data_IF_052317394482
#
_entry.id   IF_052317394482
#
_cell.length_a   1.000
_cell.length_b   1.000
_cell.length_c   1.000
_cell.angle_alpha   90.00
_cell.angle_beta   90.00
_cell.angle_gamma   90.00
#
_symmetry.space_group_name_H-M   'P 1'
#
loop_
_entity.id
_entity.type
_entity.pdbx_description
1 polymer ?
#
# COMPACT_ATOMS: atom_id res chain seq x y z
N UNK A 1 -43.26 1.33 -14.84
CA UNK A 1 -42.60 2.12 -14.12
C UNK A 1 -41.69 1.62 -13.30
N UNK A 2 -40.32 2.63 -13.36
CA UNK A 2 -39.23 2.14 -11.95
C UNK A 2 -39.19 2.48 -11.16
N UNK A 3 -39.31 1.64 -10.12
CA UNK A 3 -39.51 2.18 -8.80
C UNK A 3 -37.50 2.59 -7.99
N UNK A 4 -37.49 3.45 -7.97
CA UNK A 4 -35.68 4.00 -7.92
C UNK A 4 -35.63 4.03 -6.45
N UNK A 5 -36.55 3.47 -5.43
CA UNK A 5 -36.03 3.04 -4.39
C UNK A 5 -35.42 4.14 -3.14
N UNK A 6 -36.24 5.10 -2.74
CA UNK A 6 -35.38 6.25 -2.22
C UNK A 6 -35.36 5.93 -0.95
N UNK A 7 -33.70 6.32 -0.70
CA UNK A 7 -33.50 6.33 0.77
C UNK A 7 -32.85 7.47 1.79
N UNK A 8 -33.74 7.52 2.75
CA UNK A 8 -33.68 8.81 3.74
C UNK A 8 -31.83 9.04 4.15
N UNK A 9 -31.68 9.95 3.75
CA UNK A 9 -29.74 10.51 4.28
C UNK A 9 -30.11 11.13 5.76
N UNK A 10 -30.47 12.39 5.82
CA UNK A 10 -30.73 13.02 7.24
C UNK A 10 -31.23 14.02 7.51
N UNK A 11 -31.53 14.20 8.60
CA UNK A 11 -32.14 15.75 9.00
C UNK A 11 -30.97 16.77 8.84
N UNK A 12 -31.37 17.75 8.08
CA UNK A 12 -30.91 19.05 8.43
C UNK A 12 -31.73 19.66 8.76
N UNK A 13 -31.42 20.61 9.50
CA UNK A 13 -31.83 21.94 10.05
C UNK A 13 -31.88 23.43 9.06
N UNK A 14 -32.62 24.15 8.35
CA UNK A 14 -32.74 24.92 7.72
C UNK A 14 -33.33 25.95 8.63
N UNK A 15 -32.71 26.88 9.58
CA UNK A 15 -33.81 27.21 10.42
C UNK A 15 -34.59 26.60 10.96
N UNK A 16 -35.96 26.89 12.09
CA UNK A 16 -36.74 25.96 12.38
C UNK A 16 -37.37 25.06 11.29
N UNK A 17 -37.09 24.82 9.95
CA UNK A 17 -37.65 23.37 9.46
C UNK A 17 -36.62 22.35 9.20
N UNK A 18 -37.52 21.45 9.32
CA UNK A 18 -36.51 19.75 9.22
C UNK A 18 -36.84 19.30 7.60
N UNK A 19 -36.11 19.18 7.58
CA UNK A 19 -36.14 18.84 5.67
C UNK A 19 -35.11 17.58 5.52
N UNK A 20 -35.94 16.60 4.96
CA UNK A 20 -35.39 15.53 4.66
C UNK A 20 -35.17 15.62 3.21
N UNK A 21 -33.31 14.58 3.04
CA UNK A 21 -32.91 14.69 1.24
C UNK A 21 -33.41 13.25 1.18
N UNK A 22 -34.01 13.06 0.29
CA UNK A 22 -34.14 11.55 0.10
C UNK A 22 -33.13 11.60 -1.14
N UNK A 23 -32.27 10.41 -1.54
CA UNK A 23 -31.44 10.27 -2.28
C UNK A 23 -31.99 8.78 -3.14
N UNK A 24 -32.20 8.59 -4.39
CA UNK A 24 -31.89 7.42 -4.87
C UNK A 24 -31.35 6.15 -4.46
N UNK A 25 -31.59 4.82 -4.50
CA UNK A 25 -30.82 3.78 -3.95
C UNK A 25 -29.11 3.55 -4.85
N UNK A 26 -29.37 3.63 -6.06
CA UNK A 26 -28.70 3.26 -6.65
C UNK A 26 -27.44 4.39 -6.82
N UNK A 27 -27.72 5.54 -6.68
CA UNK A 27 -26.78 7.04 -6.34
C UNK A 27 -26.17 6.60 -4.76
N UNK A 28 -27.12 6.41 -3.94
CA UNK A 28 -26.39 6.24 -2.22
C UNK A 28 -24.81 5.10 -2.73
N UNK A 29 -25.83 3.85 -2.96
CA UNK A 29 -24.66 2.50 -3.01
C UNK A 29 -23.52 2.80 -4.35
N UNK A 30 -23.69 3.62 -4.96
CA UNK A 30 -22.44 4.49 -5.70
C UNK A 30 -21.10 5.29 -5.00
N UNK A 31 -22.16 6.19 -4.65
CA UNK A 31 -21.55 6.87 -3.41
C UNK A 31 -20.72 6.01 -2.18
N UNK A 32 -21.01 4.68 -2.09
CA UNK A 32 -20.61 4.25 -0.65
C UNK A 32 -19.49 3.95 -1.04
N UNK A 33 -19.73 3.40 -2.05
CA UNK A 33 -18.28 2.19 -2.98
C UNK A 33 -17.34 3.28 -3.99
N UNK A 34 -17.57 4.20 -3.87
CA UNK A 34 -16.92 5.06 -5.10
C UNK A 34 -15.40 5.26 -4.67
N UNK A 35 -15.38 6.17 -3.39
CA UNK A 35 -13.83 6.12 -2.88
C UNK A 35 -12.96 5.06 -2.79
N UNK A 36 -12.70 4.04 -2.79
CA UNK A 36 -11.91 3.15 -2.56
C UNK A 36 -10.36 3.44 -2.84
N UNK A 37 -10.69 3.77 -4.18
CA UNK A 37 -9.65 3.78 -5.67
C UNK A 37 -8.44 5.29 -5.11
N UNK A 38 -9.32 6.45 -4.51
CA UNK A 38 -9.51 7.29 -4.18
C UNK A 38 -8.38 7.48 -2.78
N UNK A 39 -8.89 6.18 -1.83
CA UNK A 39 -8.72 6.13 -0.88
C UNK A 39 -7.34 5.88 -0.36
N UNK A 40 -7.07 4.89 -1.63
CA UNK A 40 -5.65 4.46 -1.68
C UNK A 40 -4.47 4.92 -2.10
N UNK A 41 -5.28 5.79 -2.99
CA UNK A 41 -4.12 7.25 -3.62
C UNK A 41 -3.97 8.23 -3.01
N UNK A 42 -5.19 8.86 -1.78
CA UNK A 42 -4.73 9.28 -0.63
C UNK A 42 -3.49 8.88 0.43
N UNK A 43 -4.08 7.34 1.05
CA UNK A 43 -3.11 6.60 1.58
C UNK A 43 -1.35 6.77 1.41
N UNK A 44 -1.43 6.24 -0.55
CA UNK A 44 -0.29 6.11 -0.60
C UNK A 44 0.78 7.41 -0.71
N UNK A 45 -0.09 8.60 -1.50
CA UNK A 45 0.55 10.31 -1.28
C UNK A 45 0.58 10.48 0.23
N UNK A 46 0.71 10.37 1.25
CA UNK A 46 0.78 10.64 2.24
C UNK A 46 2.47 10.44 2.62
N UNK A 47 2.88 8.89 2.03
CA UNK A 47 4.09 8.63 2.07
C UNK A 47 5.62 9.64 1.08
N UNK A 48 5.01 10.14 0.54
CA UNK A 48 6.13 11.17 -0.41
C UNK A 48 7.10 10.33 -0.97
N UNK A 49 6.67 9.00 -1.54
CA UNK A 49 7.70 8.58 -1.89
C UNK A 49 8.19 8.90 -3.41
N UNK A 50 7.11 9.82 -4.10
CA UNK A 50 7.79 10.47 -5.73
C UNK A 50 8.97 10.97 -5.63
N UNK A 51 10.23 10.18 -6.05
CA UNK A 51 11.29 11.54 -6.26
C UNK A 51 11.00 12.04 -7.59
N UNK A 52 11.87 13.52 -7.87
CA UNK A 52 12.11 14.03 -9.08
C UNK A 52 13.06 12.73 -10.22
N UNK A 53 12.56 12.55 -11.00
CA UNK A 53 13.61 11.49 -11.74
C UNK A 53 13.14 12.24 -13.54
N UNK A 54 14.44 12.17 -14.24
CA UNK A 54 14.34 12.37 -16.02
C UNK A 54 13.56 11.06 -16.16
N UNK A 55 13.70 10.33 -15.88
CA UNK A 55 13.16 8.97 -16.46
C UNK A 55 11.75 8.41 -16.18
N UNK A 56 11.14 8.30 -16.79
CA UNK A 56 9.62 8.04 -16.54
C UNK A 56 9.11 6.88 -15.84
N UNK A 57 10.06 5.83 -16.24
CA UNK A 57 10.21 4.15 -16.11
C UNK A 57 10.43 4.48 -14.44
N UNK A 58 11.36 5.08 -13.79
CA UNK A 58 11.31 4.77 -12.82
C UNK A 58 10.31 5.35 -11.33
N UNK A 59 9.51 6.04 -12.26
CA UNK A 59 8.48 6.52 -11.58
C UNK A 59 6.97 5.73 -11.53
N UNK A 60 6.89 5.09 -12.49
CA UNK A 60 6.34 3.56 -12.84
C UNK A 60 6.60 2.91 -12.14
N UNK A 61 7.93 2.38 -11.63
CA UNK A 61 8.66 1.20 -10.89
C UNK A 61 8.38 1.56 -9.42
N UNK A 62 8.40 2.77 -8.59
CA UNK A 62 8.00 2.84 -7.50
C UNK A 62 7.34 3.14 -7.25
N UNK A 63 6.14 3.69 -7.93
CA UNK A 63 4.66 3.48 -7.83
C UNK A 63 4.21 2.41 -7.81
N UNK A 64 4.56 0.80 -8.44
CA UNK A 64 4.50 -0.26 -8.13
C UNK A 64 4.68 -0.93 -7.14
N UNK A 65 5.70 -0.85 -6.65
CA UNK A 65 6.34 -1.06 -5.36
C UNK A 65 5.35 -0.60 -4.69
N UNK A 66 4.79 0.51 -4.21
CA UNK A 66 4.15 1.17 -3.13
C UNK A 66 3.15 0.26 -3.06
N UNK A 67 2.25 0.33 -4.36
CA UNK A 67 1.29 -0.75 -4.46
C UNK A 67 1.31 -2.09 -4.16
N UNK A 68 2.34 -2.78 -4.33
CA UNK A 68 2.50 -3.92 -3.97
C UNK A 68 2.56 -4.14 -2.45
N UNK A 69 3.26 -3.45 -1.96
CA UNK A 69 3.79 -3.10 -0.28
C UNK A 69 2.26 -2.82 0.46
N UNK A 70 1.76 -2.08 -0.12
CA UNK A 70 -0.05 -1.72 0.56
C UNK A 70 -0.65 -2.91 0.50
N UNK A 71 -0.85 -3.76 -1.08
CA UNK A 71 -1.38 -4.93 -0.92
C UNK A 71 -1.45 -5.89 0.14
N UNK A 72 0.02 -6.20 0.19
CA UNK A 72 0.93 -6.91 1.05
C UNK A 72 0.48 -6.59 2.49
N UNK A 73 0.74 -5.28 2.81
CA UNK A 73 -0.06 -4.68 4.00
C UNK A 73 -1.34 -4.59 4.67
N UNK A 74 -2.29 -5.10 3.55
CA UNK A 74 -3.73 -4.93 3.73
C UNK A 74 -4.13 -6.58 4.14
N UNK A 75 -3.45 -7.62 3.33
CA UNK A 75 -3.39 -9.15 4.07
C UNK A 75 -2.95 -8.75 5.43
N UNK A 76 -1.59 -8.45 5.70
CA UNK A 76 -0.85 -8.78 7.15
C UNK A 76 -1.60 -8.26 8.01
N UNK A 77 -2.29 -7.23 8.09
CA UNK A 77 -2.93 -6.36 8.96
C UNK A 77 -4.45 -6.75 9.80
N UNK A 78 -5.02 -7.96 8.66
CA UNK A 78 -5.97 -8.48 9.06
C UNK A 78 -5.77 -9.45 9.85
N UNK A 79 -4.37 -10.16 10.05
CA UNK A 79 -4.06 -11.22 10.95
C UNK A 79 -3.70 -10.31 12.83
N UNK A 80 -4.17 -11.23 14.25
CA UNK A 80 -4.86 -10.53 14.83
C UNK A 80 -3.51 -10.56 15.84
N UNK A 81 -2.89 -10.42 15.27
CA UNK A 81 -1.27 -10.03 16.07
C UNK A 81 -0.69 -8.58 16.17
N UNK A 82 -1.16 -8.25 14.66
CA UNK A 82 -0.51 -7.11 14.23
C UNK A 82 -1.63 -5.95 14.44
N UNK A 83 -0.85 -4.48 14.66
CA UNK A 83 -1.96 -3.38 15.10
C UNK A 83 -0.74 -2.50 15.12
N UNK A 84 -0.55 -2.41 14.11
CA UNK A 84 1.05 -1.44 13.33
C UNK A 84 0.15 -0.54 12.10
N UNK A 85 0.46 0.60 11.54
CA UNK A 85 0.64 1.27 10.80
C UNK A 85 1.57 0.87 9.65
N UNK A 86 1.05 1.35 7.95
CA UNK A 86 1.71 0.92 7.29
C UNK A 86 2.92 1.55 7.01
N UNK A 87 3.46 2.77 7.27
CA UNK A 87 4.57 3.09 8.25
C UNK A 87 5.60 1.68 9.02
N UNK A 88 5.00 1.35 9.64
CA UNK A 88 6.34 0.50 10.38
C UNK A 88 5.81 -0.74 9.86
N UNK A 89 4.93 -1.22 9.27
CA UNK A 89 5.10 -2.43 7.83
C UNK A 89 6.25 -1.80 6.96
N UNK A 90 6.39 -0.75 6.27
CA UNK A 90 7.27 -0.52 5.26
C UNK A 90 8.54 -0.73 5.79
N UNK A 91 8.85 -0.08 7.01
CA UNK A 91 10.10 -0.05 7.66
C UNK A 91 10.74 -1.28 7.59
N UNK A 92 9.81 -2.18 8.72
CA UNK A 92 9.98 -3.89 9.25
C UNK A 92 10.73 -4.47 7.68
N UNK A 93 9.79 -4.26 6.72
CA UNK A 93 10.04 -5.06 4.97
C UNK A 93 11.19 -4.26 5.19
N UNK A 94 11.68 -3.04 5.00
CA UNK A 94 13.23 -2.57 4.36
C UNK A 94 13.64 -3.00 5.33
N UNK A 95 13.98 -3.43 6.16
CA UNK A 95 14.97 -3.97 7.05
C UNK A 95 15.33 -5.22 7.34
N UNK A 96 13.97 -6.13 6.82
CA UNK A 96 14.27 -7.29 6.86
C UNK A 96 14.82 -7.68 5.43
N UNK A 97 14.63 -7.02 4.60
CA UNK A 97 15.32 -7.37 3.31
C UNK A 97 16.82 -7.20 3.50
N UNK A 98 16.92 -5.76 3.87
CA UNK A 98 18.40 -5.21 3.98
C UNK A 98 19.11 -6.32 4.72
N UNK A 99 18.83 -6.51 5.77
CA UNK A 99 19.37 -8.06 6.50
C UNK A 99 19.65 -9.04 5.50
N UNK A 100 18.77 -9.67 5.04
CA UNK A 100 19.15 -11.03 3.68
C UNK A 100 19.49 -10.53 3.04
N UNK A 101 20.14 -9.49 2.02
CA UNK A 101 21.31 -9.11 1.39
C UNK A 101 22.50 -8.76 1.98
N UNK A 102 22.62 -8.41 2.95
CA UNK A 102 23.92 -8.30 4.01
C UNK A 102 24.63 -9.95 3.78
N UNK A 103 23.53 -10.66 4.46
CA UNK A 103 23.80 -12.55 5.05
C UNK A 103 24.26 -13.09 3.42
N UNK A 104 23.71 -12.50 2.58
CA UNK A 104 23.64 -13.56 1.02
C UNK A 104 25.07 -12.75 0.62
N UNK A 105 25.78 -11.43 1.44
CA UNK A 105 26.97 -11.12 0.46
C UNK A 105 28.27 -12.08 1.38
N UNK A 106 27.79 -11.77 2.45
CA UNK A 106 28.79 -12.99 3.32
C UNK A 106 28.36 -14.07 3.05
N UNK A 107 27.78 -15.21 2.72
CA UNK A 107 28.27 -16.37 1.98
C UNK A 107 28.71 -16.11 0.96
N UNK A 108 28.27 -15.57 0.03
CA UNK A 108 29.13 -15.61 -1.25
C UNK A 108 30.52 -15.08 -1.34
N UNK A 109 31.38 -14.17 -0.30
CA UNK A 109 32.11 -14.14 0.01
C UNK A 109 32.91 -15.40 0.84
N UNK A 110 32.22 -15.62 1.49
CA UNK A 110 33.20 -16.58 2.48
C UNK A 110 33.06 -17.93 1.41
N UNK A 111 32.54 -18.37 0.50
CA UNK A 111 31.92 -19.16 -0.38
C UNK A 111 33.31 -19.35 -1.21
N UNK A 112 33.71 -18.21 -1.94
CA UNK A 112 35.02 -17.70 -2.74
C UNK A 112 36.29 -17.76 -2.04
N UNK A 113 36.65 -17.44 -0.80
CA UNK A 113 37.54 -17.73 -0.23
C UNK A 113 38.07 -19.46 0.35
N UNK A 114 36.92 -20.19 0.19
CA UNK A 114 37.05 -21.69 0.18
C UNK A 114 37.39 -21.90 -0.82
N UNK A 115 36.62 -21.81 -1.89
CA UNK A 115 37.17 -22.13 -3.41
C UNK A 115 38.42 -21.60 -3.79
N UNK A 116 39.13 -20.61 -3.24
CA UNK A 116 40.34 -19.77 -3.41
C UNK A 116 41.20 -20.83 -2.97
N UNK A 117 41.59 -21.40 -1.56
CA UNK A 117 42.02 -21.96 -0.65
C UNK A 117 42.23 -23.60 -1.36
N UNK A 118 41.03 -24.34 -2.06
CA UNK A 118 40.52 -25.76 -2.92
C UNK A 118 41.66 -25.61 -4.57
N UNK A 119 41.58 -24.35 -4.57
CA UNK A 119 42.67 -24.34 -6.03
C UNK A 119 44.18 -24.81 -5.60
N UNK A 120 44.69 -25.83 -6.47
CA UNK A 120 46.26 -25.73 -6.57
C UNK A 120 47.17 -24.59 -6.96
N UNK A 121 48.10 -24.40 -5.67
CA UNK A 121 49.12 -23.76 -5.97
C UNK A 121 50.37 -23.85 -7.08
N UNK A 122 49.53 -22.87 -7.87
CA UNK A 122 50.59 -23.14 -9.44
C UNK A 122 51.96 -22.73 -9.14
N UNK A 123 52.76 -23.78 -9.29
CA UNK A 123 54.34 -23.47 -8.87
C UNK A 123 55.23 -22.75 -9.74
#
# INVERSE_FOLDING_TARGET
MYNAGLVEKSKTFFGDRTVFFNKPLHIDRYNSLMGSVDMADQLLKAYAYEKKSLAWFKKLGIHFIFHILLNSFLVYRNQPKYKGDFLKYIISVSEELSCKHSDSELYMTKKKKENYKDQPKKW
#
